data_IF_941398508895
#
_entry.id   IF_941398508895
#
_cell.length_a   1.000
_cell.length_b   1.000
_cell.length_c   1.000
_cell.angle_alpha   90.00
_cell.angle_beta   90.00
_cell.angle_gamma   90.00
#
_symmetry.space_group_name_H-M   'P 1'
#
loop_
_entity.id
_entity.type
_entity.pdbx_description
1 polymer ?
#
# COMPACT_ATOMS: atom_id res chain seq x y z
N UNK A 1 23.54 6.32 -2.77
CA UNK A 1 23.56 4.80 -3.76
C UNK A 1 22.48 3.73 -2.79
N UNK A 2 21.59 2.98 -3.75
CA UNK A 2 20.40 2.67 -2.83
C UNK A 2 20.89 1.39 -3.84
N UNK A 3 20.50 0.30 -2.74
CA UNK A 3 20.69 -1.46 -3.43
C UNK A 3 19.76 -1.32 -4.31
N UNK A 4 19.95 -2.25 -5.38
CA UNK A 4 19.81 -2.78 -6.46
C UNK A 4 19.33 -4.22 -6.44
N UNK A 5 18.47 -4.41 -7.09
CA UNK A 5 18.07 -6.08 -7.17
C UNK A 5 18.81 -6.52 -8.80
N UNK A 6 19.73 -7.30 -8.26
CA UNK A 6 20.76 -7.65 -10.01
C UNK A 6 20.28 -9.64 -10.10
N UNK A 7 19.69 -9.99 -9.66
CA UNK A 7 19.07 -11.56 -9.78
C UNK A 7 18.40 -11.64 -8.87
N UNK A 8 17.05 -12.59 -9.81
CA UNK A 8 15.91 -13.55 -8.67
C UNK A 8 15.84 -15.10 -8.92
N UNK A 9 15.97 -15.47 -8.09
CA UNK A 9 16.08 -16.87 -8.01
C UNK A 9 14.35 -17.39 -7.30
N UNK A 10 13.64 -18.29 -8.11
CA UNK A 10 12.36 -18.81 -6.97
C UNK A 10 12.14 -20.62 -7.20
N UNK A 11 12.26 -20.76 -6.55
CA UNK A 11 12.16 -22.75 -6.29
C UNK A 11 10.81 -23.07 -5.98
N UNK A 12 9.91 -23.88 -6.69
CA UNK A 12 8.95 -24.56 -6.36
C UNK A 12 7.79 -23.28 -5.31
N UNK A 13 8.02 -22.28 -6.01
CA UNK A 13 7.19 -21.14 -5.85
C UNK A 13 6.17 -20.51 -6.86
N UNK A 14 4.74 -20.77 -6.35
CA UNK A 14 3.74 -20.33 -7.26
C UNK A 14 3.71 -21.81 -8.35
N UNK A 15 3.72 -20.93 -9.94
CA UNK A 15 4.11 -21.35 -11.03
C UNK A 15 5.13 -21.95 -11.74
N UNK A 16 6.30 -21.99 -10.55
CA UNK A 16 7.53 -21.60 -11.24
C UNK A 16 8.30 -23.03 -9.87
N UNK A 17 8.71 -24.48 -11.01
CA UNK A 17 9.51 -24.92 -10.34
C UNK A 17 11.03 -24.45 -10.10
N UNK A 18 11.79 -23.94 -10.88
CA UNK A 18 12.95 -23.20 -11.15
C UNK A 18 12.86 -22.05 -12.01
N UNK A 19 13.63 -20.94 -11.65
CA UNK A 19 13.65 -20.03 -12.42
C UNK A 19 14.26 -19.54 -11.65
N UNK A 20 15.59 -18.60 -12.49
CA UNK A 20 16.72 -17.78 -12.47
C UNK A 20 16.59 -16.84 -13.61
N UNK A 21 16.43 -15.41 -13.21
CA UNK A 21 16.67 -13.96 -14.10
C UNK A 21 18.32 -13.13 -13.51
N UNK A 22 18.83 -13.25 -14.56
CA UNK A 22 20.32 -12.80 -13.67
C UNK A 22 20.26 -10.99 -14.53
N UNK A 23 21.59 -10.84 -13.95
CA UNK A 23 21.17 -9.41 -15.01
C UNK A 23 21.08 -8.08 -15.13
N UNK A 24 20.03 -8.40 -14.04
CA UNK A 24 18.84 -7.49 -13.75
C UNK A 24 19.18 -5.49 -13.87
N UNK A 25 18.89 -4.65 -14.94
CA UNK A 25 18.68 -3.43 -14.86
C UNK A 25 18.26 -1.84 -14.11
N UNK A 26 18.24 -1.00 -14.62
CA UNK A 26 17.28 -0.45 -13.78
C UNK A 26 16.08 -0.58 -14.06
N UNK A 27 15.48 -0.76 -15.42
CA UNK A 27 14.11 -0.95 -16.04
C UNK A 27 14.11 -2.41 -16.57
N UNK A 28 13.36 -3.29 -15.75
CA UNK A 28 12.93 -4.65 -15.98
C UNK A 28 11.14 -4.59 -16.54
N UNK A 29 11.20 -5.50 -17.50
CA UNK A 29 10.01 -5.45 -18.37
C UNK A 29 10.14 -6.63 -19.05
N UNK A 30 9.30 -7.19 -17.84
CA UNK A 30 8.71 -8.94 -18.12
C UNK A 30 7.54 -9.52 -19.07
N UNK A 31 7.89 -9.78 -20.47
CA UNK A 31 6.71 -9.64 -21.20
C UNK A 31 6.62 -11.14 -21.70
N UNK A 32 5.23 -11.64 -21.54
CA UNK A 32 4.69 -12.74 -21.91
C UNK A 32 3.10 -12.95 -21.82
N UNK A 33 2.29 -13.78 -22.31
CA UNK A 33 1.16 -13.69 -22.53
C UNK A 33 0.35 -13.98 -20.91
N UNK A 34 -0.82 -13.89 -20.68
CA UNK A 34 -1.63 -14.13 -19.66
C UNK A 34 -1.31 -14.92 -18.55
N UNK A 35 -1.40 -15.49 -18.15
CA UNK A 35 -1.53 -16.37 -16.76
C UNK A 35 -0.06 -17.49 -16.96
N UNK A 36 0.91 -16.97 -17.63
CA UNK A 36 2.19 -17.66 -17.48
C UNK A 36 2.49 -17.34 -16.46
N UNK A 37 2.79 -16.47 -15.34
CA UNK A 37 2.98 -16.51 -13.76
C UNK A 37 4.04 -14.96 -14.05
N UNK A 38 4.14 -13.79 -14.98
CA UNK A 38 4.56 -12.27 -14.43
C UNK A 38 4.28 -11.82 -13.17
N UNK A 39 2.88 -12.09 -12.93
CA UNK A 39 2.56 -11.16 -11.29
C UNK A 39 3.24 -12.50 -10.32
N UNK A 40 3.53 -13.63 -10.75
CA UNK A 40 4.44 -14.27 -9.60
C UNK A 40 5.71 -14.05 -9.17
N UNK A 41 6.26 -13.23 -10.57
CA UNK A 41 7.88 -12.79 -10.16
C UNK A 41 7.32 -11.51 -9.40
N UNK A 42 6.40 -10.11 -9.64
CA UNK A 42 5.98 -9.55 -8.79
C UNK A 42 6.07 -9.66 -6.99
N UNK A 43 5.11 -10.53 -7.22
CA UNK A 43 4.60 -11.15 -5.76
C UNK A 43 6.04 -11.94 -4.93
N UNK A 44 6.99 -12.47 -5.53
CA UNK A 44 8.09 -12.87 -4.68
C UNK A 44 9.03 -11.53 -4.63
N UNK A 45 9.01 -10.70 -5.52
CA UNK A 45 10.33 -9.08 -5.41
C UNK A 45 9.26 -8.68 -4.14
N UNK A 46 8.06 -8.05 -4.08
CA UNK A 46 7.20 -7.61 -2.73
C UNK A 46 7.78 -8.15 -1.58
N UNK A 47 7.56 -9.89 -1.90
CA UNK A 47 7.64 -10.53 -0.51
C UNK A 47 8.96 -10.29 0.25
N UNK A 48 9.89 -10.46 -0.51
CA UNK A 48 11.24 -10.14 -0.41
C UNK A 48 11.76 -8.86 0.03
N UNK A 49 11.23 -7.78 -0.39
CA UNK A 49 11.34 -6.32 -0.17
C UNK A 49 10.23 -5.41 0.87
N UNK A 50 8.80 -5.89 0.79
CA UNK A 50 8.01 -5.03 1.83
C UNK A 50 7.44 -6.59 3.10
N UNK A 51 7.96 -7.70 3.13
CA UNK A 51 7.69 -8.83 3.83
C UNK A 51 6.63 -9.27 3.92
N UNK A 52 6.08 -9.17 2.90
CA UNK A 52 4.22 -9.45 2.91
C UNK A 52 3.96 -9.78 1.60
N UNK A 53 2.86 -10.63 0.69
CA UNK A 53 2.20 -10.82 -0.08
C UNK A 53 1.03 -9.59 -0.49
N UNK A 54 0.37 -9.20 -2.06
CA UNK A 54 0.29 -8.28 -2.20
C UNK A 54 -1.25 -8.90 -2.10
N UNK A 55 -1.36 -10.01 -2.55
CA UNK A 55 -2.23 -11.14 -2.46
C UNK A 55 -3.00 -12.15 -1.41
N UNK A 56 -2.27 -11.68 -0.48
CA UNK A 56 -2.27 -11.70 1.15
C UNK A 56 -2.93 -13.69 1.13
N UNK A 57 -2.17 -14.19 0.08
CA UNK A 57 -3.03 -15.83 0.37
C UNK A 57 -2.20 -16.55 1.88
N UNK A 58 -3.07 -17.59 2.17
CA UNK A 58 -2.62 -18.66 2.20
C UNK A 58 -0.64 -19.18 2.09
N UNK A 59 0.08 -19.26 2.87
CA UNK A 59 1.14 -19.30 2.73
C UNK A 59 1.61 -20.40 1.69
N UNK A 60 0.89 -21.53 2.36
CA UNK A 60 0.78 -23.07 1.30
C UNK A 60 0.45 -22.90 -0.40
N UNK A 61 -0.31 -21.67 -0.21
CA UNK A 61 -1.08 -21.34 -1.75
C UNK A 61 0.44 -20.91 -2.46
N UNK A 62 1.26 -20.44 -2.06
CA UNK A 62 2.69 -19.36 -2.68
C UNK A 62 3.52 -20.67 -2.78
N UNK A 63 3.23 -22.15 -2.37
CA UNK A 63 3.90 -23.14 -2.71
C UNK A 63 3.51 -24.10 -3.95
N UNK A 64 4.46 -24.25 -4.56
CA UNK A 64 3.83 -24.88 -5.93
C UNK A 64 3.32 -26.15 -5.29
N UNK A 65 2.37 -25.91 -6.37
CA UNK A 65 1.52 -27.52 -6.45
C UNK A 65 2.24 -28.76 -5.56
N UNK A 66 1.80 -29.86 -4.99
CA UNK A 66 2.32 -31.05 -4.61
C UNK A 66 3.84 -30.53 -3.48
N UNK A 67 4.45 -29.57 -3.57
CA UNK A 67 5.58 -29.50 -3.04
C UNK A 67 5.14 -29.15 -1.68
N UNK A 68 6.02 -29.33 -0.69
CA UNK A 68 6.32 -29.28 0.70
C UNK A 68 6.79 -27.81 1.30
N UNK A 69 7.90 -27.53 0.42
CA UNK A 69 8.57 -25.90 0.65
C UNK A 69 8.83 -25.33 -0.56
N UNK A 70 9.04 -23.92 -0.55
CA UNK A 70 9.55 -23.57 -1.53
C UNK A 70 10.39 -21.91 -1.34
N UNK A 71 11.30 -21.77 -2.25
CA UNK A 71 11.76 -20.15 -1.55
C UNK A 71 11.96 -19.31 -2.92
N UNK A 72 11.94 -17.81 -2.51
CA UNK A 72 12.23 -16.96 -3.63
C UNK A 72 13.67 -16.45 -2.53
N UNK A 73 14.37 -15.66 -4.02
CA UNK A 73 15.61 -14.78 -3.71
C UNK A 73 15.78 -14.15 -3.96
N UNK A 74 16.06 -12.94 -3.47
CA UNK A 74 16.99 -11.87 -4.73
C UNK A 74 18.41 -11.68 -3.66
N UNK A 75 19.09 -11.19 -4.51
CA UNK A 75 20.59 -10.84 -4.84
C UNK A 75 20.31 -9.04 -5.52
N UNK A 76 20.70 -8.20 -4.23
CA UNK A 76 21.34 -6.89 -3.83
C UNK A 76 22.84 -6.61 -4.13
N UNK A 77 22.78 -5.30 -5.11
CA UNK A 77 24.28 -5.06 -4.65
C UNK A 77 23.78 -3.14 -4.25
N UNK A 78 25.22 -2.93 -3.94
CA UNK A 78 25.23 -1.32 -3.72
C UNK A 78 26.83 -1.15 -3.88
N UNK A 79 27.47 -0.62 -5.54
CA UNK A 79 28.83 -0.82 -5.31
C UNK A 79 29.65 -1.99 -4.89
N UNK A 80 30.48 -2.14 -4.31
CA UNK A 80 31.05 -3.54 -3.65
C UNK A 80 30.22 -4.05 -2.96
N UNK A 81 29.46 -3.12 -2.15
CA UNK A 81 28.11 -4.47 -0.69
C UNK A 81 27.04 -5.63 -1.42
N UNK A 82 27.10 -6.76 -1.53
CA UNK A 82 26.05 -7.64 -1.90
C UNK A 82 25.55 -7.59 -0.69
N UNK A 83 24.46 -8.42 -0.94
CA UNK A 83 23.13 -8.53 -0.33
C UNK A 83 22.30 -9.63 -0.52
N UNK A 84 22.02 -10.75 0.06
CA UNK A 84 20.99 -11.86 -0.30
C UNK A 84 19.50 -11.26 0.44
N UNK A 85 18.82 -11.23 0.20
CA UNK A 85 17.23 -11.33 1.02
C UNK A 85 16.79 -12.68 0.42
N UNK A 86 16.09 -13.57 1.53
CA UNK A 86 15.29 -14.90 1.20
C UNK A 86 14.23 -15.34 1.92
N UNK A 87 13.65 -15.89 1.64
CA UNK A 87 12.15 -16.03 2.32
C UNK A 87 11.85 -17.78 1.99
N UNK A 88 11.99 -18.69 2.83
CA UNK A 88 11.86 -19.76 2.93
C UNK A 88 9.96 -20.29 3.39
N UNK A 89 9.67 -21.06 2.59
CA UNK A 89 8.14 -20.95 2.62
C UNK A 89 7.66 -22.31 3.41
N UNK A 90 7.36 -23.33 3.72
CA UNK A 90 6.77 -24.30 4.45
C UNK A 90 5.96 -24.88 4.99
N UNK A 91 4.40 -25.31 4.50
CA UNK A 91 3.59 -25.50 4.67
C UNK A 91 2.39 -23.74 5.01
N UNK A 92 2.41 -23.39 6.22
CA UNK A 92 1.51 -22.20 6.92
C UNK A 92 3.09 -21.41 7.51
N UNK A 93 4.38 -21.58 7.11
CA UNK A 93 4.95 -21.09 7.64
C UNK A 93 6.20 -20.32 7.07
N UNK A 94 6.80 -19.30 7.29
CA UNK A 94 7.81 -18.54 6.69
C UNK A 94 8.71 -17.85 7.61
N UNK A 95 10.10 -18.27 6.79
CA UNK A 95 10.62 -17.26 7.37
C UNK A 95 11.92 -16.52 6.44
N UNK A 96 11.96 -15.36 7.04
CA UNK A 96 13.38 -14.25 6.33
C UNK A 96 14.40 -14.41 6.78
N UNK A 97 15.36 -14.75 5.80
CA UNK A 97 16.67 -14.78 5.53
C UNK A 97 17.25 -12.99 4.88
N UNK A 98 18.48 -12.53 5.82
CA UNK A 98 19.41 -11.50 5.00
C UNK A 98 20.50 -12.02 5.45
N UNK A 99 21.45 -12.35 4.24
CA UNK A 99 22.67 -12.69 3.92
C UNK A 99 22.81 -13.82 5.12
N UNK A 100 21.88 -15.14 4.92
CA UNK A 100 21.82 -16.58 5.51
C UNK A 100 21.58 -16.10 6.76
N UNK A 101 21.34 -15.03 7.79
CA UNK A 101 20.85 -14.85 8.69
C UNK A 101 19.13 -14.58 9.21
N UNK A 102 18.24 -15.14 10.34
CA UNK A 102 17.13 -14.96 10.41
C UNK A 102 16.82 -13.59 10.37
N UNK A 103 15.78 -12.97 9.88
CA UNK A 103 15.64 -11.55 9.94
C UNK A 103 13.96 -11.29 10.19
N UNK A 104 13.52 -10.40 10.64
CA UNK A 104 11.91 -10.21 10.81
C UNK A 104 11.97 -9.00 9.52
N UNK A 105 10.52 -9.20 8.71
CA UNK A 105 9.59 -8.66 8.16
C UNK A 105 10.21 -6.76 7.89
N UNK A 106 10.58 -6.48 9.12
CA UNK A 106 10.76 -5.32 9.45
C UNK A 106 12.25 -4.97 8.71
N UNK A 107 13.28 -6.14 8.64
CA UNK A 107 14.40 -5.62 8.51
C UNK A 107 14.53 -5.36 7.27
N UNK A 108 13.74 -6.44 6.23
CA UNK A 108 13.49 -6.29 4.98
C UNK A 108 12.93 -4.72 4.22
N UNK A 109 11.96 -4.33 4.68
CA UNK A 109 11.59 -3.37 4.63
C UNK A 109 12.52 -2.02 4.92
N UNK A 110 13.41 -2.56 5.89
CA UNK A 110 14.11 -1.47 6.31
C UNK A 110 16.00 -1.12 5.33
N UNK A 111 15.63 -2.18 4.70
CA UNK A 111 16.90 -2.37 3.74
C UNK A 111 16.44 -2.07 2.21
N UNK A 112 15.24 -2.58 1.57
CA UNK A 112 14.85 -2.40 0.57
C UNK A 112 13.36 -1.93 0.39
N UNK A 113 13.18 -0.65 0.46
CA UNK A 113 11.81 -0.47 0.58
C UNK A 113 10.98 -1.16 -1.28
N UNK A 114 9.89 -0.58 -1.28
CA UNK A 114 9.21 -0.79 -2.74
C UNK A 114 7.73 -0.35 -2.89
N UNK A 115 7.33 0.06 -3.77
CA UNK A 115 5.91 0.90 -4.20
C UNK A 115 5.13 0.35 -5.56
N UNK A 116 4.04 -0.81 -4.87
CA UNK A 116 3.53 -1.51 -5.96
C UNK A 116 2.35 -0.93 -6.42
N UNK A 117 2.39 -1.08 -7.72
CA UNK A 117 1.32 -0.38 -8.56
C UNK A 117 0.24 -1.82 -8.83
N UNK A 118 -1.10 -2.33 -9.09
CA UNK A 118 -2.02 -3.29 -9.99
C UNK A 118 -2.76 -2.40 -10.20
N UNK A 119 -3.35 -3.21 -11.18
CA UNK A 119 -4.72 -3.12 -11.79
C UNK A 119 -6.29 -2.69 -10.44
N UNK A 120 -6.17 -3.47 -9.66
CA UNK A 120 -6.73 -3.13 -8.23
C UNK A 120 -6.83 -1.50 -7.71
N UNK A 121 -5.35 -1.35 -7.54
CA UNK A 121 -5.41 0.31 -6.86
C UNK A 121 -5.96 1.04 -7.73
N UNK A 122 -6.37 0.97 -9.32
CA UNK A 122 -7.09 1.81 -9.73
C UNK A 122 -8.73 2.34 -9.50
N UNK A 123 -9.13 1.48 -8.65
CA UNK A 123 -10.23 1.36 -8.20
C UNK A 123 -10.36 2.15 -6.85
N UNK A 124 -8.83 2.62 -6.25
CA UNK A 124 -8.88 2.91 -5.03
C UNK A 124 -9.37 4.22 -4.59
N UNK A 125 -9.82 5.49 -5.83
CA UNK A 125 -10.99 6.52 -5.51
C UNK A 125 -12.46 5.71 -5.57
N UNK A 126 -12.83 4.60 -6.24
CA UNK A 126 -14.00 4.48 -5.94
C UNK A 126 -14.47 3.29 -4.81
N UNK A 127 -13.47 2.64 -4.49
CA UNK A 127 -13.18 1.96 -3.66
C UNK A 127 -14.05 2.30 -1.66
N UNK A 128 -14.07 1.68 -0.92
CA UNK A 128 -14.10 1.54 0.33
C UNK A 128 -13.25 2.39 0.88
N UNK A 129 -13.98 3.61 2.22
CA UNK A 129 -12.56 3.89 2.80
C UNK A 129 -11.62 3.02 3.36
N UNK A 130 -12.09 1.50 3.83
CA UNK A 130 -11.03 0.35 4.14
C UNK A 130 -9.76 0.37 3.51
N UNK A 131 -10.12 -0.24 2.19
CA UNK A 131 -9.13 -0.12 0.70
C UNK A 131 -8.06 1.25 1.04
N UNK A 132 -8.62 2.65 0.64
CA UNK A 132 -7.99 3.92 1.09
C UNK A 132 -7.09 4.01 2.40
N UNK A 133 -7.25 3.04 3.47
CA UNK A 133 -6.75 3.36 4.61
C UNK A 133 -5.93 2.04 4.64
N UNK A 134 -5.89 0.83 4.25
CA UNK A 134 -5.03 -0.03 3.89
C UNK A 134 -3.98 0.36 3.09
N UNK A 135 -3.93 0.63 2.27
CA UNK A 135 -3.48 1.58 1.17
C UNK A 135 -2.48 2.97 1.78
N UNK A 136 -2.13 3.43 2.27
CA UNK A 136 -1.74 4.45 3.26
C UNK A 136 -0.99 3.73 4.55
N UNK A 137 -1.65 2.30 5.25
CA UNK A 137 -1.23 1.82 6.01
C UNK A 137 -0.09 0.66 5.98
N UNK A 138 -0.38 0.48 4.67
CA UNK A 138 0.83 -0.15 3.44
C UNK A 138 2.26 0.89 3.52
N UNK A 139 1.86 1.87 2.93
CA UNK A 139 2.72 2.88 3.21
C UNK A 139 3.90 2.96 4.33
N UNK A 140 2.88 3.36 5.56
CA UNK A 140 3.27 3.73 6.99
C UNK A 140 3.96 2.81 7.22
N UNK A 141 3.66 1.38 7.28
CA UNK A 141 4.75 0.33 7.88
C UNK A 141 5.83 -0.17 6.62
N UNK A 142 6.23 0.11 5.95
CA UNK A 142 7.73 0.77 5.54
C UNK A 142 8.28 1.70 5.89
N UNK A 143 7.34 3.10 5.91
CA UNK A 143 8.18 4.12 6.42
C UNK A 143 8.73 4.28 7.71
N UNK A 144 7.93 3.59 8.56
CA UNK A 144 7.93 3.72 10.10
C UNK A 144 7.70 2.09 10.65
N UNK A 145 9.51 1.45 11.40
CA UNK A 145 9.02 0.47 12.24
C UNK A 145 8.43 0.32 13.61
N UNK A 146 7.95 1.58 14.03
CA UNK A 146 6.73 1.23 15.15
C UNK A 146 4.96 1.53 14.77
N UNK A 147 5.33 1.69 13.35
CA UNK A 147 3.63 1.39 13.00
C UNK A 147 2.78 0.36 12.89
N UNK A 148 3.70 -0.99 12.47
CA UNK A 148 2.63 -1.80 13.02
C UNK A 148 2.55 -2.28 14.56
N UNK A 149 3.25 -1.77 15.32
CA UNK A 149 3.18 -1.82 16.68
C UNK A 149 1.80 -0.94 17.22
N UNK A 150 1.80 0.53 16.61
CA UNK A 150 0.64 1.05 16.61
C UNK A 150 -0.69 0.91 16.38
N UNK A 151 -0.79 0.23 15.20
CA UNK A 151 -1.78 -0.71 14.51
C UNK A 151 -2.27 -1.75 15.23
N UNK A 152 -1.17 -2.50 15.90
CA UNK A 152 -1.38 -4.11 16.51
C UNK A 152 -2.32 -3.74 17.97
N UNK A 153 -1.74 -2.40 18.60
CA UNK A 153 -2.32 -1.97 19.75
C UNK A 153 -3.65 -1.35 19.73
N UNK A 154 -3.75 -0.38 18.59
CA UNK A 154 -5.10 0.10 18.07
C UNK A 154 -6.45 -1.10 17.79
N UNK A 155 -6.18 -2.63 17.11
CA UNK A 155 -6.93 -3.50 16.99
C UNK A 155 -7.30 -4.11 18.18
N UNK A 156 -6.33 -4.07 18.87
CA UNK A 156 -6.46 -5.01 20.24
C UNK A 156 -7.26 -4.30 21.00
N UNK A 157 -7.47 -2.95 21.31
CA UNK A 157 -8.29 -2.51 21.99
C UNK A 157 -9.23 -2.22 21.36
N UNK A 158 -9.53 -2.17 20.08
CA UNK A 158 -10.73 -1.86 19.38
C UNK A 158 -11.42 -3.70 19.36
N UNK A 159 -10.76 -4.64 19.51
CA UNK A 159 -11.05 -5.80 19.67
C UNK A 159 -11.93 -6.13 21.13
N UNK A 160 -11.26 -5.61 22.52
CA UNK A 160 -11.64 -6.29 23.09
C UNK A 160 -12.92 -5.15 23.44
N UNK A 161 -13.04 -3.48 23.45
CA UNK A 161 -14.27 -2.58 23.30
C UNK A 161 -15.49 -3.55 22.66
N UNK A 162 -15.26 -4.00 21.46
CA UNK A 162 -16.32 -4.53 20.59
C UNK A 162 -16.79 -5.80 20.90
N UNK A 163 -15.90 -6.47 22.29
CA UNK A 163 -16.35 -8.01 22.45
C UNK A 163 -17.85 -7.35 23.33
N UNK A 164 -16.96 -6.41 24.50
CA UNK A 164 -17.80 -5.50 25.90
C UNK A 164 -19.26 -5.37 25.13
N UNK A 165 -19.32 -4.28 23.88
CA UNK A 165 -19.86 -3.71 23.14
C UNK A 165 -21.45 -5.11 22.81
N UNK A 166 -20.58 -5.84 22.52
CA UNK A 166 -21.61 -6.99 21.76
C UNK A 166 -22.35 -7.64 22.63
N UNK A 167 -21.56 -7.99 24.02
CA UNK A 167 -22.09 -8.44 25.11
C UNK A 167 -23.07 -7.88 26.00
N UNK A 168 -23.57 -6.43 25.44
CA UNK A 168 -24.39 -5.35 26.29
C UNK A 168 -23.97 -4.58 27.00
N UNK A 169 -22.45 -4.53 27.25
CA UNK A 169 -21.74 -4.09 28.28
C UNK A 169 -21.12 -2.52 27.89
N UNK A 170 -21.54 -1.79 28.72
CA UNK A 170 -21.24 0.06 28.15
C UNK A 170 -20.98 1.21 28.63
N UNK A 171 -21.00 0.22 29.92
CA UNK A 171 -20.40 1.16 31.27
C UNK A 171 -19.75 0.52 32.46
N UNK A 172 -19.03 0.60 33.42
CA UNK A 172 -18.19 0.15 34.72
C UNK A 172 -16.78 0.31 34.60
N UNK A 173 -16.33 0.17 35.01
CA UNK A 173 -14.56 0.25 34.88
C UNK A 173 -14.23 -1.02 34.18
N UNK A 174 -14.44 -2.06 33.64
CA UNK A 174 -13.69 -2.28 32.33
C UNK A 174 -14.22 -1.52 31.38
N UNK A 175 -15.38 -1.50 30.79
CA UNK A 175 -15.61 -0.76 29.94
C UNK A 175 -14.57 0.79 29.69
N UNK A 176 -14.84 1.46 30.70
CA UNK A 176 -14.06 2.78 30.69
C UNK A 176 -12.72 2.24 30.26
N UNK A 177 -12.22 1.06 30.89
CA UNK A 177 -10.47 1.15 30.74
C UNK A 177 -10.00 0.59 29.10
N UNK A 178 -11.22 -0.26 28.58
CA UNK A 178 -11.10 -0.50 27.23
C UNK A 178 -11.50 0.65 26.36
N UNK A 179 -12.23 1.72 27.03
CA UNK A 179 -12.62 3.17 26.20
C UNK A 179 -11.46 3.91 25.76
N UNK A 180 -11.39 3.99 27.09
CA UNK A 180 -9.64 4.63 27.54
C UNK A 180 -8.63 4.14 26.37
N UNK A 181 -8.16 2.99 26.48
CA UNK A 181 -7.27 2.28 25.52
C UNK A 181 -7.31 2.44 24.32
N UNK A 182 -8.74 2.35 23.69
CA UNK A 182 -9.19 2.34 22.58
C UNK A 182 -8.93 4.08 21.95
N UNK A 183 -8.97 5.26 22.42
CA UNK A 183 -8.96 6.47 22.35
C UNK A 183 -7.74 7.18 22.51
N UNK A 184 -6.62 6.30 23.86
CA UNK A 184 -5.48 6.64 23.58
C UNK A 184 -4.59 5.87 22.08
N UNK A 185 -4.65 5.02 21.93
CA UNK A 185 -4.19 3.76 20.79
C UNK A 185 -4.68 4.75 19.72
N UNK A 186 -6.42 4.70 19.44
CA UNK A 186 -6.58 5.38 18.52
C UNK A 186 -6.52 6.95 18.29
N UNK A 187 -5.92 7.91 19.01
CA UNK A 187 -5.76 9.02 18.68
C UNK A 187 -3.94 8.72 18.25
N UNK A 188 -3.04 8.00 18.83
CA UNK A 188 -1.67 7.76 18.06
C UNK A 188 -1.90 7.18 16.89
N UNK A 189 -2.75 6.63 16.54
CA UNK A 189 -2.76 5.86 14.60
C UNK A 189 -3.23 6.91 13.78
N UNK A 190 -4.58 7.93 14.43
CA UNK A 190 -5.30 8.88 13.67
C UNK A 190 -4.16 9.83 13.00
N UNK A 191 -3.07 10.57 14.48
CA UNK A 191 -2.01 11.56 14.04
C UNK A 191 -1.61 11.34 13.52
N UNK A 192 -0.56 9.31 13.32
CA UNK A 192 0.95 9.17 12.80
C UNK A 192 0.23 9.08 11.01
N UNK A 193 -1.10 8.43 10.72
CA UNK A 193 -1.53 8.14 9.28
C UNK A 193 -2.31 9.64 8.97
N UNK A 194 -2.41 10.77 9.52
CA UNK A 194 -2.75 12.00 8.83
C UNK A 194 -1.44 12.59 8.43
N UNK A 195 -0.37 12.83 9.34
CA UNK A 195 0.78 13.65 9.03
C UNK A 195 1.11 12.78 8.10
N UNK A 196 1.55 11.20 7.75
CA UNK A 196 1.64 10.81 6.36
C UNK A 196 0.80 11.16 5.14
N UNK A 197 -0.17 10.92 5.32
CA UNK A 197 -1.57 11.55 4.35
C UNK A 197 -0.77 13.32 3.80
N UNK A 198 -1.07 14.05 4.55
CA UNK A 198 -0.78 15.23 4.40
C UNK A 198 0.70 15.60 3.73
N UNK A 199 1.82 14.59 4.31
CA UNK A 199 3.26 15.09 3.63
C UNK A 199 3.06 13.96 2.02
N UNK A 200 1.92 13.41 1.61
CA UNK A 200 1.84 12.38 0.26
C UNK A 200 1.09 13.11 -0.34
N UNK A 201 0.17 14.04 0.12
CA UNK A 201 -1.53 14.91 -0.72
C UNK A 201 0.15 16.08 -0.98
N UNK A 202 0.88 16.38 -0.48
CA UNK A 202 1.62 17.94 -0.87
C UNK A 202 2.46 17.07 -2.20
N UNK A 203 3.03 16.17 -2.05
CA UNK A 203 3.85 15.46 -3.32
C UNK A 203 2.72 15.37 -4.20
N UNK A 204 1.23 14.75 -4.00
CA UNK A 204 0.45 14.26 -4.75
C UNK A 204 -0.11 15.88 -6.14
N UNK A 205 -0.13 17.11 -5.25
CA UNK A 205 -0.83 18.07 -5.90
C UNK A 205 0.46 18.26 -7.30
N UNK A 206 1.54 18.44 -6.73
CA UNK A 206 3.00 18.93 -7.40
C UNK A 206 2.84 17.96 -8.84
N UNK A 207 3.03 16.60 -8.71
CA UNK A 207 2.87 15.77 -10.24
C UNK A 207 1.18 15.99 -10.42
N UNK A 208 0.23 15.95 -9.86
CA UNK A 208 -1.40 15.88 -10.31
C UNK A 208 -1.15 17.13 -11.77
N UNK A 209 -0.27 18.47 -10.86
CA UNK A 209 -0.57 19.32 -11.65
C UNK A 209 0.21 19.40 -13.46
N UNK A 210 1.34 18.67 -12.87
CA UNK A 210 2.25 18.35 -14.14
C UNK A 210 1.52 17.36 -15.44
N UNK A 211 0.68 17.03 -14.78
CA UNK A 211 0.04 15.51 -15.67
C UNK A 211 -1.67 16.11 -16.24
N UNK A 212 -1.85 16.88 -15.12
CA UNK A 212 -3.54 17.77 -15.42
C UNK A 212 -3.64 19.37 -14.73
N UNK A 213 -2.52 20.00 -15.82
CA UNK A 213 -2.70 21.63 -15.74
C UNK A 213 -3.66 22.11 -15.33
N UNK A 214 -5.06 22.07 -15.96
CA UNK A 214 -6.28 22.18 -16.03
C UNK A 214 -7.31 22.18 -14.86
N UNK A 215 -6.71 21.03 -14.02
CA UNK A 215 -7.57 20.65 -12.71
C UNK A 215 -6.72 20.58 -11.57
N UNK A 216 -7.71 21.04 -10.87
CA UNK A 216 -6.95 21.34 -9.17
C UNK A 216 -7.34 20.32 -8.30
N UNK A 217 -6.04 18.96 -7.62
CA UNK A 217 -6.81 18.39 -7.01
C UNK A 217 -6.19 18.93 -5.32
N UNK A 218 -7.99 18.33 -4.46
CA UNK A 218 -7.49 18.45 -3.40
C UNK A 218 -7.97 16.78 -2.45
N UNK A 219 -7.25 16.66 -1.75
CA UNK A 219 -7.42 15.64 -0.75
C UNK A 219 -7.77 15.85 0.92
N UNK A 220 -8.62 15.24 1.42
CA UNK A 220 -8.78 15.56 2.66
C UNK A 220 -8.57 13.97 3.59
N UNK A 221 -7.95 13.99 4.97
CA UNK A 221 -8.24 13.64 5.87
C UNK A 221 -9.32 14.10 7.00
N UNK A 222 -10.48 12.72 6.93
CA UNK A 222 -11.65 12.87 7.22
C UNK A 222 -11.92 12.14 8.64
N UNK A 223 -11.53 12.17 9.83
CA UNK A 223 -11.60 11.61 10.83
C UNK A 223 -13.15 11.24 11.57
N UNK A 224 -13.27 10.46 11.86
CA UNK A 224 -14.32 9.54 12.21
C UNK A 224 -15.14 10.23 13.16
N UNK A 225 -14.57 11.08 14.00
CA UNK A 225 -15.88 12.03 14.65
C UNK A 225 -16.21 13.35 13.94
N UNK A 226 -15.25 13.38 12.78
CA UNK A 226 -16.33 14.56 11.63
C UNK A 226 -17.06 13.99 10.96
N UNK A 227 -17.35 12.73 10.91
CA UNK A 227 -18.29 11.74 10.18
C UNK A 227 -19.37 11.39 10.67
N UNK A 228 -19.95 11.63 11.92
CA UNK A 228 -21.22 11.36 13.10
C UNK A 228 -21.86 12.26 12.68
N UNK A 229 -21.90 13.36 12.27
CA UNK A 229 -23.35 14.48 11.75
C UNK A 229 -23.72 13.64 10.81
N UNK A 230 -24.30 12.26 11.07
CA UNK A 230 -25.20 11.80 9.80
C UNK A 230 -26.42 12.52 9.60
N UNK A 231 -26.80 13.71 9.84
CA UNK A 231 -28.16 13.89 9.29
C UNK A 231 -27.68 14.78 7.90
N UNK A 232 -26.41 14.77 7.42
CA UNK A 232 -26.70 15.81 6.26
C UNK A 232 -25.98 14.42 5.17
N UNK A 233 -25.67 13.34 5.81
CA UNK A 233 -25.55 12.09 4.94
C UNK A 233 -26.83 11.49 3.87
N UNK A 234 -27.66 11.68 5.16
CA UNK A 234 -28.85 11.31 4.61
C UNK A 234 -29.81 12.21 3.92
N UNK A 235 -29.60 13.49 3.44
CA UNK A 235 -29.72 14.22 2.58
C UNK A 235 -29.13 14.61 1.19
N UNK A 236 -27.23 13.66 0.82
CA UNK A 236 -27.41 13.43 -0.45
C UNK A 236 -26.08 14.61 -0.80
N UNK A 237 -26.09 15.43 0.81
CA UNK A 237 -25.08 16.64 0.48
C UNK A 237 -23.60 16.36 0.92
N UNK A 238 -22.61 15.51 0.20
CA UNK A 238 -21.53 15.06 0.48
C UNK A 238 -20.10 16.21 -0.06
N UNK A 239 -21.44 17.37 -0.56
CA UNK A 239 -20.30 18.26 -1.52
C UNK A 239 -19.76 18.86 -0.78
N UNK A 240 -20.16 19.43 0.58
CA UNK A 240 -19.00 20.41 1.61
C UNK A 240 -18.91 19.31 3.19
N UNK A 241 -17.58 19.00 2.49
CA UNK A 241 -17.27 18.95 4.20
C UNK A 241 -16.01 20.19 4.23
N UNK A 242 -16.65 20.73 5.42
CA UNK A 242 -15.79 21.93 5.25
C UNK A 242 -14.69 21.85 5.94
N UNK A 243 -13.59 22.27 5.54
CA UNK A 243 -11.96 21.61 5.68
C UNK A 243 -12.58 21.42 7.98
N UNK A 244 -11.91 20.20 8.04
CA UNK A 244 -11.88 19.84 9.41
C UNK A 244 -10.75 21.36 10.10
N UNK A 245 -11.02 21.93 11.24
CA UNK A 245 -10.06 22.86 11.89
C UNK A 245 -9.15 21.91 11.96
N UNK A 246 -7.96 23.02 11.30
CA UNK A 246 -6.44 22.17 11.34
C UNK A 246 -6.21 21.47 12.34
N UNK A 247 -6.40 19.86 11.72
CA UNK A 247 -5.81 18.78 12.90
C UNK A 247 -4.76 18.52 12.90
N UNK A 248 -3.88 19.57 12.03
CA UNK A 248 -2.40 19.93 11.93
C UNK A 248 -1.95 20.69 13.35
N UNK A 249 -2.95 21.29 14.02
CA UNK A 249 -2.61 21.94 15.56
C UNK A 249 -3.20 20.97 16.69
N UNK A 250 -3.14 20.40 16.38
CA UNK A 250 -4.30 19.14 17.37
C UNK A 250 -3.42 18.39 18.04
N UNK A 251 -3.49 18.23 19.66
CA UNK A 251 -2.39 17.32 20.27
C UNK A 251 -3.35 15.98 20.09
N UNK A 252 -2.21 15.33 20.94
CA UNK A 252 -2.65 13.79 21.37
C UNK A 252 -4.11 13.65 21.96
N UNK A 253 -3.82 14.93 23.39
CA UNK A 253 -4.86 15.01 24.15
C UNK A 253 -6.21 15.23 23.37
N UNK A 254 -6.04 16.18 22.78
CA UNK A 254 -7.49 16.85 22.43
C UNK A 254 -8.00 15.78 20.90
N UNK A 255 -6.96 15.26 20.30
CA UNK A 255 -7.75 13.89 19.59
C UNK A 255 -8.23 12.44 20.78
N UNK A 256 -7.81 12.43 21.74
CA UNK A 256 -7.97 11.12 22.47
C UNK A 256 -9.80 11.57 22.85
N UNK A 257 -9.71 13.13 23.23
CA UNK A 257 -11.19 13.90 23.92
C UNK A 257 -11.76 13.68 22.94
N UNK A 258 -11.58 13.93 21.95
CA UNK A 258 -12.39 13.83 20.71
C UNK A 258 -13.10 12.59 20.47
N UNK A 259 -11.98 11.38 20.26
CA UNK A 259 -12.65 10.34 20.27
C UNK A 259 -13.77 9.87 21.49
N UNK A 260 -13.13 10.15 22.68
CA UNK A 260 -14.10 9.87 24.19
C UNK A 260 -15.51 10.67 24.29
N UNK A 261 -15.60 11.95 23.69
CA UNK A 261 -16.70 12.59 23.73
C UNK A 261 -17.85 11.61 22.73
N UNK A 262 -17.41 11.40 21.42
CA UNK A 262 -17.67 10.84 20.35
C UNK A 262 -18.51 9.77 20.73
N UNK A 263 -17.31 8.67 21.13
CA UNK A 263 -17.93 7.75 21.73
C UNK A 263 -19.17 7.63 22.68
N UNK A 264 -19.09 8.30 23.70
CA UNK A 264 -20.01 8.67 24.39
C UNK A 264 -21.54 9.05 23.63
N UNK A 265 -21.33 9.96 22.89
CA UNK A 265 -22.59 10.30 22.08
C UNK A 265 -23.65 9.74 20.87
N UNK A 266 -22.39 8.24 20.66
CA UNK A 266 -22.91 7.09 19.54
C UNK A 266 -23.39 5.95 20.38
N UNK A 267 -22.91 6.02 21.74
CA UNK A 267 -22.91 4.57 22.94
C UNK A 267 -24.52 4.09 22.65
N UNK A 268 -25.50 4.44 22.55
CA UNK A 268 -26.69 3.81 21.98
C UNK A 268 -26.77 3.21 20.62
N UNK A 269 -25.69 3.57 19.98
CA UNK A 269 -25.80 3.51 18.39
C UNK A 269 -25.06 2.51 18.64
N UNK A 270 -23.56 2.09 19.08
CA UNK A 270 -22.67 1.05 19.04
C UNK A 270 -23.88 0.11 19.69
N UNK A 271 -24.15 0.10 21.12
CA UNK A 271 -24.97 -1.14 21.39
C UNK A 271 -26.14 -1.76 20.88
N UNK A 272 -26.99 -0.73 19.83
CA UNK A 272 -27.75 -1.88 18.47
C UNK A 272 -27.15 -2.08 17.77
N UNK A 273 -26.02 -1.46 17.09
CA UNK A 273 -25.01 -2.06 16.18
C UNK A 273 -24.22 -3.41 16.65
N UNK A 274 -23.70 -3.34 17.42
CA UNK A 274 -22.75 -4.40 18.43
C UNK A 274 -21.33 -3.78 17.97
N UNK A 275 -20.89 -3.25 17.72
CA UNK A 275 -19.65 -2.34 17.28
C UNK A 275 -19.30 -0.88 17.34
N UNK A 276 -18.40 -0.86 17.70
CA UNK A 276 -17.27 0.74 17.46
C UNK A 276 -17.65 1.47 16.68
N UNK A 277 -18.15 2.39 16.96
CA UNK A 277 -18.38 3.52 15.58
C UNK A 277 -17.61 4.86 15.29
N UNK A 278 -16.62 4.52 16.03
CA UNK A 278 -15.74 5.58 15.96
C UNK A 278 -13.85 5.60 16.02
N UNK A 279 -13.61 6.25 15.73
CA UNK A 279 -11.98 5.69 15.40
C UNK A 279 -11.10 5.92 14.59
N UNK A 280 -9.93 5.50 14.15
CA UNK A 280 -9.43 5.54 12.92
C UNK A 280 -9.83 4.40 12.18
N UNK A 281 -10.38 3.38 12.54
CA UNK A 281 -10.90 1.71 11.75
C UNK A 281 -12.06 2.86 10.92
N UNK A 282 -12.82 4.21 11.29
CA UNK A 282 -14.02 4.61 10.18
C UNK A 282 -13.57 5.66 9.66
N UNK A 283 -12.15 6.64 9.93
CA UNK A 283 -11.71 7.72 8.86
C UNK A 283 -11.72 7.52 8.06
N UNK A 284 -11.51 8.62 6.62
CA UNK A 284 -11.63 8.33 5.58
C UNK A 284 -10.91 9.36 4.94
N UNK A 285 -10.11 9.02 4.03
CA UNK A 285 -9.08 9.88 2.95
C UNK A 285 -10.06 10.35 1.39
N UNK A 286 -10.54 11.53 1.21
CA UNK A 286 -11.57 11.89 0.33
C UNK A 286 -10.42 12.87 -0.51
N UNK A 287 -10.80 12.29 -1.85
CA UNK A 287 -10.08 13.14 -3.05
C UNK A 287 -11.00 14.45 -3.41
N UNK A 288 -10.76 15.23 -4.02
CA UNK A 288 -11.64 16.39 -4.85
C UNK A 288 -11.08 16.85 -6.12
N UNK A 289 -11.64 17.16 -7.30
CA UNK A 289 -11.26 17.53 -8.49
C UNK A 289 -12.17 18.69 -8.63
N UNK A 290 -11.37 20.09 -8.68
CA UNK A 290 -12.22 20.95 -8.91
C UNK A 290 -13.39 21.81 -7.69
N UNK A 291 -12.74 21.07 -6.56
CA UNK A 291 -13.66 21.24 -5.55
C UNK A 291 -14.95 19.69 -5.23
N UNK A 292 -15.40 18.95 -6.61
CA UNK A 292 -16.20 17.95 -6.85
C UNK A 292 -15.47 16.57 -6.17
N UNK A 293 -16.32 15.88 -4.95
CA UNK A 293 -16.19 14.90 -4.82
C UNK A 293 -15.92 13.88 -5.60
N UNK A 294 -14.38 12.99 -5.84
CA UNK A 294 -13.57 12.35 -7.01
C UNK A 294 -14.82 11.23 -6.91
N UNK A 295 -14.73 10.53 -5.70
CA UNK A 295 -15.28 9.02 -5.28
C UNK A 295 -16.76 9.44 -6.03
N UNK A 296 -17.72 10.45 -6.52
CA UNK A 296 -19.27 10.38 -7.20
C UNK A 296 -18.60 11.06 -8.96
N UNK A 297 -18.12 11.99 -8.87
CA UNK A 297 -18.21 12.74 -9.89
C UNK A 297 -16.78 12.53 -11.34
N UNK A 298 -15.54 11.97 -10.13
CA UNK A 298 -14.36 11.91 -11.66
C UNK A 298 -15.04 10.86 -12.14
N UNK A 299 -14.18 11.35 -13.36
CA UNK A 299 -14.36 10.46 -14.91
C UNK A 299 -13.04 9.03 -14.32
N UNK A 300 -13.20 8.24 -15.69
CA UNK A 300 -12.64 7.24 -14.74
C UNK A 300 -10.70 7.64 -15.39
N UNK A 301 -10.78 8.31 -16.31
CA UNK A 301 -9.44 9.04 -16.87
C UNK A 301 -8.91 10.13 -15.38
N UNK A 302 -9.32 10.75 -14.99
CA UNK A 302 -9.35 11.46 -13.26
C UNK A 302 -8.95 10.59 -12.20
N UNK A 303 -9.95 9.47 -12.16
CA UNK A 303 -9.22 8.11 -11.10
C UNK A 303 -8.29 7.57 -11.17
N UNK A 304 -7.78 7.82 -12.50
CA UNK A 304 -6.48 6.92 -13.15
C UNK A 304 -5.03 7.73 -12.71
N UNK A 305 -5.87 9.52 -13.11
CA UNK A 305 -4.90 10.19 -12.59
C UNK A 305 -4.51 10.17 -10.89
N UNK A 306 -5.38 10.43 -10.39
CA UNK A 306 -4.94 10.50 -8.94
C UNK A 306 -4.28 8.97 -8.36
N UNK A 307 -4.47 7.92 -9.03
CA UNK A 307 -3.96 6.75 -8.30
C UNK A 307 -2.73 6.59 -8.55
N UNK A 308 -2.03 7.06 -10.27
CA UNK A 308 -1.11 7.18 -10.85
C UNK A 308 -0.43 8.01 -9.51
N UNK A 309 -0.56 8.97 -9.25
CA UNK A 309 -0.13 10.36 -8.41
C UNK A 309 0.38 9.96 -7.28
N UNK A 310 -0.83 9.36 -6.45
CA UNK A 310 -0.56 8.54 -5.37
C UNK A 310 0.84 7.52 -5.08
N UNK A 311 0.70 6.73 -6.48
CA UNK A 311 1.90 6.01 -6.29
C UNK A 311 2.98 6.58 -6.44
N UNK A 312 3.32 7.63 -7.61
CA UNK A 312 4.89 8.44 -7.98
C UNK A 312 5.05 9.19 -6.61
N UNK A 313 4.00 9.96 -5.73
CA UNK A 313 3.87 10.81 -4.93
C UNK A 313 4.80 9.75 -3.41
N UNK A 314 4.13 8.57 -3.55
CA UNK A 314 4.61 7.18 -2.58
C UNK A 314 6.37 7.07 -2.91
N UNK A 315 6.52 7.05 -4.34
CA UNK A 315 8.04 6.79 -4.41
C UNK A 315 8.84 7.64 -3.96
N UNK A 316 8.58 9.39 -4.11
CA UNK A 316 9.17 10.12 -3.51
C UNK A 316 9.46 10.96 -2.15
N UNK A 317 8.06 9.84 -1.29
CA UNK A 317 7.70 10.42 -0.26
C UNK A 317 9.07 9.04 0.50
N UNK A 318 8.95 8.00 -0.35
CA UNK A 318 9.67 6.94 0.57
C UNK A 318 11.37 7.62 0.58
N UNK A 319 11.77 7.32 -0.78
CA UNK A 319 13.14 8.06 -0.78
C UNK A 319 13.58 9.71 0.14
N UNK A 320 12.96 10.25 0.32
CA UNK A 320 12.69 11.39 0.94
C UNK A 320 12.67 10.97 2.46
N UNK A 321 12.05 10.03 2.88
CA UNK A 321 12.13 9.46 4.34
C UNK A 321 12.87 8.95 4.78
N UNK A 322 13.66 7.80 4.21
CA UNK A 322 13.93 6.57 4.15
C UNK A 322 15.84 6.73 3.60
N UNK A 323 16.02 7.91 2.88
CA UNK A 323 17.53 8.33 1.71
C UNK A 323 17.65 7.21 0.95
N UNK A 324 16.95 6.76 0.35
CA UNK A 324 17.03 5.22 -0.09
C UNK A 324 15.70 5.04 -1.32
N UNK A 325 16.18 4.84 -2.43
CA UNK A 325 15.17 4.77 -3.61
C UNK A 325 14.45 3.68 -3.57
N UNK A 326 13.02 3.51 -3.07
CA UNK A 326 11.97 2.40 -3.34
C UNK A 326 12.50 1.50 -5.04
N UNK A 327 12.13 0.43 -4.83
CA UNK A 327 12.19 -0.31 -6.11
C UNK A 327 10.54 -0.42 -6.66
N UNK A 328 10.16 0.25 -7.74
CA UNK A 328 9.03 0.48 -8.24
C UNK A 328 8.04 -0.91 -9.20
N UNK A 329 7.31 -1.46 -8.38
CA UNK A 329 6.63 -2.85 -9.42
C UNK A 329 5.04 -2.30 -9.77
N UNK A 330 5.28 -2.79 -11.07
CA UNK A 330 4.18 -2.36 -12.47
C UNK A 330 3.67 -3.69 -12.31
N UNK A 331 2.35 -3.95 -11.95
CA UNK A 331 1.87 -5.36 -12.27
C UNK A 331 0.90 -4.75 -13.32
N UNK A 332 0.57 -5.13 -14.67
CA UNK A 332 0.22 -5.24 -16.03
C UNK A 332 -0.81 -3.64 -15.78
N UNK A 333 -0.18 -2.64 -15.29
CA UNK A 333 -0.79 -1.61 -15.70
C UNK A 333 -0.80 -0.59 -16.79
N UNK A 334 0.17 -0.95 -17.33
CA UNK A 334 0.54 -0.26 -18.88
C UNK A 334 -1.09 -0.60 -19.87
N UNK A 335 -1.64 -1.70 -19.86
CA UNK A 335 -2.43 -1.87 -20.45
C UNK A 335 -3.34 -0.51 -19.85
N UNK A 336 -3.64 -0.76 -19.07
CA UNK A 336 -4.81 0.13 -18.15
C UNK A 336 -4.71 2.02 -18.21
N UNK A 337 -3.85 2.00 -18.77
CA UNK A 337 -3.38 3.65 -18.74
C UNK A 337 -3.49 4.01 -20.61
N UNK A 338 -4.13 5.49 -21.05
CA UNK A 338 -3.96 5.95 -22.06
C UNK A 338 -2.75 6.58 -21.61
N UNK A 339 -2.30 6.70 -23.50
CA UNK A 339 -1.28 7.76 -23.85
C UNK A 339 -0.04 8.60 -22.38
N UNK A 340 -1.57 9.31 -22.51
CA UNK A 340 -0.76 10.24 -21.44
C UNK A 340 0.00 9.48 -20.25
N UNK A 341 -1.09 8.97 -19.66
CA UNK A 341 -0.90 8.55 -18.25
C UNK A 341 0.68 7.34 -18.68
N UNK A 342 0.25 6.94 -19.17
CA UNK A 342 2.02 5.85 -20.12
C UNK A 342 2.67 6.77 -20.05
N UNK A 343 3.40 8.05 -20.58
CA UNK A 343 3.81 8.84 -20.74
C UNK A 343 4.16 9.54 -19.65
N UNK A 344 3.44 9.87 -18.66
CA UNK A 344 3.64 10.52 -17.47
C UNK A 344 4.54 9.57 -16.87
N UNK A 345 4.18 8.43 -16.41
CA UNK A 345 4.61 7.40 -15.94
C UNK A 345 6.16 6.38 -16.34
N UNK A 346 6.59 6.70 -17.50
CA UNK A 346 7.72 6.80 -18.13
C UNK A 346 8.60 7.54 -18.09
N UNK A 347 7.72 8.62 -18.06
CA UNK A 347 9.37 10.18 -17.70
C UNK A 347 9.10 10.07 -16.76
N UNK A 348 8.88 9.74 -15.44
CA UNK A 348 9.29 8.71 -14.07
C UNK A 348 10.25 8.02 -13.64
N UNK A 349 9.69 7.07 -14.06
CA UNK A 349 10.63 5.82 -14.53
C UNK A 349 12.30 5.90 -14.85
N UNK A 350 12.49 6.55 -15.74
CA UNK A 350 13.73 7.21 -16.29
C UNK A 350 14.28 8.38 -15.65
N UNK A 351 13.66 8.91 -14.37
CA UNK A 351 14.70 9.15 -14.06
C UNK A 351 14.70 9.02 -12.00
N UNK A 352 14.17 7.98 -11.66
CA UNK A 352 14.02 7.66 -10.36
C UNK A 352 14.21 5.87 -10.07
N UNK A 353 13.67 5.32 -9.12
CA UNK A 353 14.27 4.09 -8.72
C UNK A 353 14.06 3.02 -10.07
N UNK A 354 14.87 1.98 -9.30
CA UNK A 354 14.70 0.59 -9.92
C UNK A 354 13.02 0.10 -10.58
N UNK A 355 12.60 -0.25 -11.58
CA UNK A 355 11.62 -0.66 -11.86
C UNK A 355 11.40 -2.08 -12.40
N UNK A 356 10.05 -3.01 -12.46
CA UNK A 356 10.20 -3.77 -12.71
C UNK A 356 8.68 -3.88 -13.11
N UNK A 357 8.63 -4.32 -14.56
CA UNK A 357 7.23 -4.54 -15.22
C UNK A 357 6.79 -5.43 -15.55
N UNK A 358 5.35 -5.95 -15.76
CA UNK A 358 5.14 -6.69 -15.95
C UNK A 358 3.85 -6.06 -17.39
N UNK A 359 3.59 -6.99 -18.45
CA UNK A 359 3.00 -6.53 -19.38
C UNK A 359 2.68 -7.71 -20.56
N UNK A 360 1.91 -7.52 -21.39
CA UNK A 360 1.47 -8.63 -22.44
C UNK A 360 2.17 -8.07 -23.51
N UNK A 361 2.31 -6.60 -24.10
CA UNK A 361 2.68 -6.17 -25.26
C UNK A 361 4.11 -5.25 -24.86
N UNK A 362 4.90 -5.03 -25.49
CA UNK A 362 5.70 -4.24 -26.13
C UNK A 362 5.58 -2.95 -26.83
N UNK A 363 5.02 -3.01 -27.18
CA UNK A 363 3.88 -1.64 -28.03
C UNK A 363 3.30 -0.72 -27.07
N UNK A 364 3.28 -1.03 -26.02
CA UNK A 364 3.43 0.50 -24.62
C UNK A 364 4.95 1.02 -24.47
N UNK A 365 5.78 0.67 -24.87
CA UNK A 365 6.98 1.52 -24.69
C UNK A 365 7.62 1.34 -26.21
N UNK A 366 8.30 3.04 -26.19
CA UNK A 366 9.36 3.10 -27.43
C UNK A 366 10.58 2.98 -27.35
N UNK A 367 10.86 2.34 -28.60
CA UNK A 367 12.37 1.77 -28.98
C UNK A 367 13.63 2.20 -27.90
N UNK A 368 13.60 3.80 -27.78
CA UNK A 368 14.67 4.00 -26.77
C UNK A 368 14.29 3.53 -25.29
N UNK A 369 13.07 3.50 -24.98
CA UNK A 369 13.09 2.65 -23.50
C UNK A 369 13.50 1.21 -23.72
N UNK A 370 12.82 0.62 -24.68
CA UNK A 370 13.61 -1.13 -24.68
C UNK A 370 14.83 -1.46 -24.78
N UNK A 371 15.72 -0.05 -25.36
CA UNK A 371 17.51 -0.34 -25.61
C UNK A 371 18.18 -0.33 -24.39
N UNK A 372 17.32 0.55 -23.33
CA UNK A 372 17.99 0.74 -22.26
C UNK A 372 17.36 -0.45 -20.92
N UNK A 373 16.06 -1.28 -21.41
CA UNK A 373 15.36 -2.22 -20.37
C UNK A 373 16.21 -3.13 -20.67
N UNK A 374 15.92 -4.67 -19.17
CA UNK A 374 16.66 -5.72 -19.51
C UNK A 374 15.19 -6.67 -19.34
N UNK A 375 14.92 -6.73 -21.00
CA UNK A 375 13.60 -7.22 -21.57
C UNK A 375 13.57 -8.90 -21.43
N UNK A 376 12.72 -9.35 -20.37
CA UNK A 376 12.41 -10.75 -19.83
C UNK A 376 11.21 -11.21 -20.56
N UNK A 377 11.53 -12.22 -21.47
CA UNK A 377 10.57 -13.13 -22.07
C UNK A 377 9.57 -14.11 -21.21
N UNK A 378 8.19 -14.14 -20.85
CA UNK A 378 7.94 -15.60 -20.15
C UNK A 378 6.76 -16.29 -20.99
N UNK A 379 6.96 -17.89 -21.16
CA UNK A 379 7.58 -18.56 -20.39
C UNK A 379 8.82 -18.33 -21.09
N UNK A 380 10.15 -18.69 -19.73
CA UNK A 380 11.58 -18.25 -19.72
C UNK A 380 12.11 -20.17 -20.97
N UNK A 381 12.84 -20.31 -21.88
CA UNK A 381 12.97 -22.01 -22.56
C UNK A 381 13.58 -22.77 -21.36
N UNK A 382 13.15 -23.85 -21.18
CA UNK A 382 14.36 -24.69 -19.71
C UNK A 382 13.52 -24.96 -18.54
N UNK A 383 12.63 -23.24 -18.20
CA UNK A 383 11.85 -23.19 -16.86
C UNK A 383 10.38 -24.09 -17.00
N UNK A 384 10.42 -25.32 -15.97
CA UNK A 384 9.24 -25.63 -15.73
C UNK A 384 8.08 -25.31 -15.24
N UNK A 385 6.93 -25.09 -15.52
CA UNK A 385 5.68 -24.21 -15.23
C UNK A 385 4.58 -25.41 -15.14
N UNK A 386 4.39 -25.37 -13.61
CA UNK A 386 2.97 -26.22 -12.87
C UNK A 386 1.98 -25.45 -13.63
N UNK A 387 0.99 -25.66 -14.73
CA UNK A 387 0.14 -25.03 -15.32
C UNK A 387 -1.71 -25.70 -13.95
#
# INVERSE_FOLDING_TARGET
MSLKITSITLDDFRGYDHLVIDDLGNLVVIVGPNAVGKTNIIEAIQLLTAGSSFRKPPWSETISWGRQQGYARLDLEEGKRRVEHRVVLSGNERSYEVNGKKKTPSALRGSLPCVLFTPDDLQLVKASSSKRRDAIDALAVQLSPNYPTLRSEYQQALRQRNLLIKDGIHSGSLFDSWDESHAVHGARLCLARWRLFDRLFSRMTTIYEGIAPDEQLDARYIPSWERASDERRQRGDITQYEQPDAVHEMTLEDIQDRLLEQSRELSDAELRRGISLVGPHKDEMAFFINGKNARLFASQGQQRTIVLVLKLASVELVNEIMGTEPVLLLDDVMSELDERHRAALTAFIEKNAQTFITTTNLDYFSDDILDHATVVRVPIEGTRYDY
#
